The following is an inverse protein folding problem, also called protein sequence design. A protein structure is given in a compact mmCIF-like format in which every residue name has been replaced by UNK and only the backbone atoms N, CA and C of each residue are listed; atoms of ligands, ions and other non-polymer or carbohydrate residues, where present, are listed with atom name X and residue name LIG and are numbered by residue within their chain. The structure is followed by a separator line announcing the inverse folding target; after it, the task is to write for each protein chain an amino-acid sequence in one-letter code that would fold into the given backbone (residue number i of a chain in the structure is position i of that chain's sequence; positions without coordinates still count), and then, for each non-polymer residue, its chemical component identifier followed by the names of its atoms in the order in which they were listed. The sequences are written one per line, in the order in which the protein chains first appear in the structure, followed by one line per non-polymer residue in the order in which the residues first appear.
data_IF_286995697397
#
_entry.id   IF_286995697397
#
_cell.length_a   1.000
_cell.length_b   1.000
_cell.length_c   1.000
_cell.angle_alpha   90.00
_cell.angle_beta   90.00
_cell.angle_gamma   90.00
#
_symmetry.space_group_name_H-M   'P 1'
#
loop_
_entity.id
_entity.type
_entity.pdbx_description
1 polymer ?
#
# COMPACT_ATOMS: atom_id res chain seq x y z
N UNK A 1 20.80 -29.60 -7.17
CA UNK A 1 20.06 -30.80 -7.75
C UNK A 1 18.28 -30.30 -6.67
N UNK A 2 18.62 -29.34 -5.87
CA UNK A 2 17.33 -29.35 -4.90
C UNK A 2 16.24 -28.31 -6.50
N UNK A 3 16.63 -27.50 -6.94
CA UNK A 3 16.30 -26.57 -7.64
C UNK A 3 15.29 -27.47 -8.67
N UNK A 4 15.75 -28.40 -9.65
CA UNK A 4 15.38 -28.85 -10.45
C UNK A 4 13.97 -30.04 -10.12
N UNK A 5 14.75 -30.28 -8.79
CA UNK A 5 13.00 -31.14 -8.27
C UNK A 5 12.00 -29.78 -7.54
N UNK A 6 12.00 -28.83 -7.16
CA UNK A 6 10.82 -27.72 -7.36
C UNK A 6 10.83 -27.11 -8.73
N UNK A 7 10.81 -27.35 -9.79
CA UNK A 7 10.32 -27.28 -10.97
C UNK A 7 9.54 -28.25 -11.48
N UNK A 8 9.59 -29.97 -11.08
CA UNK A 8 9.03 -30.96 -12.14
C UNK A 8 7.29 -29.97 -11.66
N UNK A 9 6.51 -29.94 -12.82
CA UNK A 9 4.91 -30.06 -12.71
C UNK A 9 4.83 -31.18 -11.81
N UNK A 10 4.35 -31.10 -10.93
CA UNK A 10 3.50 -32.46 -10.35
C UNK A 10 2.37 -32.31 -10.61
N UNK A 11 1.24 -33.55 -10.69
CA UNK A 11 -0.02 -32.96 -10.82
C UNK A 11 -0.79 -32.77 -9.88
N UNK A 12 -1.86 -32.15 -9.62
CA UNK A 12 -2.67 -31.60 -9.08
C UNK A 12 -2.33 -32.06 -7.67
N UNK A 13 -3.06 -33.50 -7.66
CA UNK A 13 -3.32 -34.35 -6.82
C UNK A 13 -2.20 -34.95 -5.58
N UNK A 14 -0.63 -34.13 -6.50
CA UNK A 14 0.52 -35.19 -6.34
C UNK A 14 1.05 -33.79 -5.19
N UNK A 15 0.43 -32.62 -5.16
CA UNK A 15 1.18 -31.09 -4.58
C UNK A 15 0.82 -31.35 -3.12
N UNK A 16 1.79 -31.54 -2.28
CA UNK A 16 2.20 -31.08 -1.07
C UNK A 16 1.10 -29.82 -0.58
N UNK A 17 0.36 -29.99 0.28
CA UNK A 17 -0.05 -28.46 0.74
C UNK A 17 1.08 -27.60 1.16
N UNK A 18 1.59 -26.82 0.82
CA UNK A 18 2.31 -25.59 1.13
C UNK A 18 2.31 -24.60 2.32
N UNK A 19 2.88 -24.59 3.69
CA UNK A 19 2.20 -23.33 4.07
C UNK A 19 3.15 -22.07 4.07
N UNK A 20 2.98 -20.92 3.24
CA UNK A 20 3.90 -19.53 3.33
C UNK A 20 3.84 -18.91 4.76
N UNK A 21 5.34 -18.26 4.53
CA UNK A 21 5.53 -17.93 6.12
C UNK A 21 5.75 -16.62 5.49
N UNK A 22 5.12 -15.79 6.28
CA UNK A 22 5.11 -14.05 5.99
C UNK A 22 5.78 -13.22 7.17
N UNK A 23 6.85 -12.42 6.95
CA UNK A 23 6.90 -11.44 8.00
C UNK A 23 6.12 -10.27 7.77
N UNK A 24 5.51 -10.22 9.03
CA UNK A 24 3.97 -9.03 8.37
C UNK A 24 4.49 -7.62 9.64
N UNK A 25 4.57 -6.52 9.31
CA UNK A 25 4.38 -5.03 10.19
C UNK A 25 2.44 -5.19 10.20
N UNK A 26 2.13 -3.98 11.17
CA UNK A 26 0.49 -3.95 10.95
C UNK A 26 0.14 -3.39 9.57
N UNK A 27 0.75 -2.91 8.49
CA UNK A 27 -0.02 -2.29 7.41
C UNK A 27 -0.08 -3.95 6.45
N UNK A 28 1.26 -4.74 6.79
CA UNK A 28 1.55 -5.77 5.99
C UNK A 28 0.00 -7.02 6.14
N UNK A 29 -0.06 -6.87 7.52
CA UNK A 29 -0.98 -7.79 7.97
C UNK A 29 -2.44 -7.22 7.67
N UNK A 30 -2.68 -5.98 7.35
CA UNK A 30 -4.07 -5.46 6.74
C UNK A 30 -4.18 -5.89 5.31
N UNK A 31 -3.14 -6.17 4.79
CA UNK A 31 -3.16 -6.02 3.33
C UNK A 31 -3.72 -8.17 3.38
N UNK A 32 -3.02 -8.60 3.94
CA UNK A 32 -3.13 -10.23 4.24
C UNK A 32 -4.83 -10.33 4.81
N UNK A 33 -5.36 -9.48 5.91
CA UNK A 33 -6.61 -9.68 6.36
C UNK A 33 -7.58 -8.87 4.30
N UNK A 34 -7.34 -8.00 3.90
CA UNK A 34 -8.08 -8.05 2.93
C UNK A 34 -7.77 -9.22 1.92
N UNK A 35 -7.05 -10.05 1.44
CA UNK A 35 -6.71 -11.17 0.93
C UNK A 35 -7.60 -12.00 1.32
N UNK A 36 -7.54 -12.49 2.86
CA UNK A 36 -8.43 -13.67 3.00
C UNK A 36 -10.14 -12.82 2.90
N UNK A 37 -10.41 -11.79 3.44
CA UNK A 37 -12.09 -11.38 3.03
C UNK A 37 -11.91 -11.70 1.86
N UNK A 38 -11.63 -11.47 0.83
CA UNK A 38 -11.86 -11.31 -0.60
C UNK A 38 -11.53 -12.97 -0.97
N UNK A 39 -11.06 -14.07 -0.22
CA UNK A 39 -10.61 -15.53 -0.41
C UNK A 39 -9.76 -15.55 -1.37
N UNK A 40 -8.64 -14.85 -1.32
CA UNK A 40 -7.31 -14.78 -2.65
C UNK A 40 -6.39 -16.21 -2.26
N UNK A 41 -6.71 -16.97 -0.76
CA UNK A 41 -6.29 -18.40 -0.60
C UNK A 41 -6.75 -18.18 1.19
N UNK A 42 -6.88 -19.50 1.75
CA UNK A 42 -7.31 -19.60 3.00
C UNK A 42 -6.03 -19.55 4.25
N UNK A 43 -7.11 -18.93 5.35
CA UNK A 43 -6.19 -19.04 6.47
C UNK A 43 -4.58 -19.96 6.71
N UNK A 44 -5.19 -20.97 6.48
CA UNK A 44 -4.36 -22.25 6.94
C UNK A 44 -3.11 -22.57 6.05
N UNK A 45 -3.16 -21.57 4.71
CA UNK A 45 -1.85 -21.46 4.05
C UNK A 45 -1.51 -20.66 4.48
N UNK A 46 -1.47 -19.99 5.30
CA UNK A 46 0.07 -18.92 5.53
C UNK A 46 0.17 -18.88 7.38
N UNK A 47 1.78 -18.51 7.51
CA UNK A 47 1.73 -18.63 8.92
C UNK A 47 2.13 -17.77 8.74
N UNK A 48 1.84 -16.37 9.97
CA UNK A 48 2.39 -15.16 9.98
C UNK A 48 3.19 -14.66 11.30
N UNK A 49 4.36 -14.40 11.16
CA UNK A 49 5.10 -13.77 11.64
C UNK A 49 5.01 -12.18 12.23
N UNK A 50 3.97 -11.78 13.15
CA UNK A 50 4.02 -10.53 13.52
C UNK A 50 5.07 -9.75 14.08
N UNK A 51 5.34 -8.37 13.27
CA UNK A 51 6.55 -7.56 14.20
C UNK A 51 6.09 -6.41 14.38
N UNK A 52 5.80 -5.91 15.26
CA UNK A 52 5.40 -4.23 15.51
C UNK A 52 6.44 -3.42 14.99
N UNK A 53 6.12 -2.52 14.44
CA UNK A 53 6.94 -1.09 13.82
C UNK A 53 6.46 0.16 14.01
N UNK A 54 7.88 1.04 14.26
CA UNK A 54 7.84 2.24 14.60
C UNK A 54 7.74 2.95 13.05
N UNK A 55 7.70 2.53 12.00
CA UNK A 55 8.18 2.77 10.82
C UNK A 55 9.16 2.59 9.82
N UNK A 56 9.11 2.73 8.32
CA UNK A 56 10.13 2.75 7.88
C UNK A 56 10.90 3.70 7.31
N UNK A 57 12.20 3.44 6.57
CA UNK A 57 12.62 4.42 6.17
C UNK A 57 12.36 5.10 4.75
N UNK A 58 12.38 5.81 4.15
CA UNK A 58 11.94 6.52 3.17
C UNK A 58 13.26 6.31 1.99
N UNK A 59 13.90 5.57 1.37
CA UNK A 59 15.15 5.34 0.89
C UNK A 59 15.18 6.64 -0.17
N UNK A 60 14.47 7.63 -0.69
CA UNK A 60 14.66 8.47 -1.61
C UNK A 60 15.09 9.62 -0.69
N UNK A 61 14.67 9.95 -0.02
CA UNK A 61 14.98 10.41 1.11
C UNK A 61 16.03 10.42 1.90
N UNK A 62 16.21 9.17 2.33
CA UNK A 62 17.45 9.10 3.34
C UNK A 62 18.64 9.25 2.01
N UNK A 63 18.66 8.81 0.74
CA UNK A 63 19.61 8.99 -0.03
C UNK A 63 19.86 10.30 -0.30
N UNK A 64 18.95 11.71 -0.23
CA UNK A 64 19.14 12.89 -0.45
C UNK A 64 19.93 13.14 0.80
N UNK A 65 19.59 13.09 2.28
CA UNK A 65 20.23 13.90 3.17
C UNK A 65 21.94 13.30 3.18
N UNK A 66 22.17 11.85 3.13
CA UNK A 66 23.30 11.06 2.56
C UNK A 66 24.61 11.54 1.68
N UNK A 67 23.76 13.14 1.00
CA UNK A 67 24.46 13.12 -0.56
C UNK A 67 24.94 12.14 -1.37
N UNK A 68 23.47 11.12 -1.63
CA UNK A 68 23.79 10.08 -2.52
C UNK A 68 24.83 8.95 -1.98
N UNK A 69 25.72 9.40 -0.56
CA UNK A 69 26.33 7.85 -0.38
C UNK A 69 26.06 6.34 -0.97
N UNK A 70 26.36 5.32 -0.64
CA UNK A 70 25.90 3.98 -0.58
C UNK A 70 26.02 3.51 0.78
N UNK A 71 25.11 2.68 0.87
CA UNK A 71 25.17 2.52 2.59
C UNK A 71 25.60 1.39 2.18
N UNK A 72 26.69 1.22 3.27
CA UNK A 72 27.07 -0.67 3.63
C UNK A 72 26.63 -1.17 4.43
N UNK A 73 26.71 -0.28 5.97
CA UNK A 73 26.14 -0.81 6.79
C UNK A 73 24.92 0.02 7.73
N UNK A 74 24.17 -0.24 8.10
CA UNK A 74 23.74 0.40 9.34
C UNK A 74 22.82 0.05 10.50
N UNK A 75 22.69 0.61 11.34
CA UNK A 75 22.38 0.32 12.85
C UNK A 75 21.27 1.55 13.48
N UNK A 76 19.78 1.29 13.86
CA UNK A 76 18.99 1.81 15.01
C UNK A 76 19.68 1.72 16.07
N UNK A 77 20.14 2.96 17.16
CA UNK A 77 20.07 3.12 18.09
C UNK A 77 19.59 4.25 18.64
N UNK A 78 19.00 4.07 19.79
CA UNK A 78 18.47 5.78 20.80
C UNK A 78 17.79 6.68 19.35
N UNK A 79 16.75 5.74 18.92
CA UNK A 79 16.06 6.78 17.84
C UNK A 79 17.20 7.61 16.43
N UNK A 80 18.03 7.04 16.80
CA UNK A 80 19.24 7.46 15.07
C UNK A 80 19.20 6.33 14.44
N UNK A 81 19.55 6.75 12.80
CA UNK A 81 20.04 5.66 12.27
C UNK A 81 21.37 6.24 12.17
N UNK A 82 22.44 5.23 12.17
CA UNK A 82 23.66 5.27 11.98
C UNK A 82 24.63 4.45 11.05
N UNK A 83 24.91 5.22 9.91
CA UNK A 83 25.23 4.03 8.50
C UNK A 83 26.98 4.22 8.55
N UNK A 84 27.29 3.55 7.97
CA UNK A 84 28.67 3.33 7.41
C UNK A 84 28.39 3.56 5.55
N UNK A 85 28.75 4.55 5.26
CA UNK A 85 28.48 5.02 3.89
C UNK A 85 29.82 5.26 3.39
N UNK A 86 29.91 4.94 1.48
CA UNK A 86 30.97 5.30 1.14
C UNK A 86 31.80 6.46 1.15
N UNK A 87 31.03 7.75 1.55
CA UNK A 87 31.51 8.82 2.22
C UNK A 87 31.30 9.16 3.28
N UNK A 88 32.04 8.43 4.31
CA UNK A 88 32.63 8.01 5.05
C UNK A 88 31.46 7.82 6.42
N UNK A 89 30.87 7.88 7.84
CA UNK A 89 29.94 7.79 8.93
C UNK A 89 28.77 8.57 8.40
N UNK A 90 27.93 8.23 8.62
CA UNK A 90 26.89 9.29 8.47
C UNK A 90 25.86 8.92 9.76
N UNK A 91 25.18 10.05 10.22
CA UNK A 91 24.07 9.53 11.15
C UNK A 91 22.93 10.42 11.28
N UNK A 92 21.91 10.03 10.84
CA UNK A 92 20.27 10.55 11.33
C UNK A 92 19.43 10.77 12.01
N UNK A 93 18.30 11.57 12.03
CA UNK A 93 17.94 11.31 13.11
C UNK A 93 16.69 10.57 12.86
N UNK A 94 16.02 8.64 13.38
CA UNK A 94 15.64 7.97 12.42
C UNK A 94 14.23 8.67 11.60
N UNK A 95 13.14 9.32 13.26
CA UNK A 95 12.38 10.06 12.32
C UNK A 95 12.11 11.42 11.18
N UNK A 96 13.01 11.91 10.96
CA UNK A 96 13.53 12.59 9.92
C UNK A 96 13.40 12.13 8.76
N UNK A 97 13.83 10.54 8.76
CA UNK A 97 13.74 9.72 7.15
C UNK A 97 12.85 9.16 7.34
N UNK A 98 11.45 8.96 8.24
CA UNK A 98 10.79 7.85 7.93
C UNK A 98 9.52 8.05 6.75
N UNK A 99 9.13 7.04 5.95
CA UNK A 99 8.25 7.17 5.22
C UNK A 99 6.71 8.01 5.50
N UNK A 100 6.25 9.03 4.66
CA UNK A 100 5.12 9.73 4.86
C UNK A 100 4.18 9.19 5.51
N UNK A 101 3.98 8.23 5.48
CA UNK A 101 2.41 7.30 6.08
C UNK A 101 2.79 6.65 7.01
N UNK A 102 4.04 6.68 7.37
CA UNK A 102 4.51 6.23 8.96
C UNK A 102 4.33 7.24 9.91
N UNK A 103 4.56 8.49 9.46
CA UNK A 103 4.31 9.99 10.12
C UNK A 103 3.28 9.74 11.57
N UNK A 104 2.23 9.46 10.76
CA UNK A 104 0.71 9.29 11.40
C UNK A 104 -0.13 7.61 11.07
N UNK A 105 0.70 6.99 11.42
CA UNK A 105 0.18 5.39 11.53
C UNK A 105 -0.63 5.36 12.84
N UNK A 106 -1.80 4.33 12.67
CA UNK A 106 -2.30 4.36 13.45
C UNK A 106 -2.37 3.12 13.61
N UNK A 107 -1.71 1.79 12.86
CA UNK A 107 -1.82 0.79 12.61
C UNK A 107 -0.22 -0.12 12.85
N UNK A 108 0.58 0.38 13.78
CA UNK A 108 2.00 0.13 14.19
C UNK A 108 2.29 -1.84 14.14
N UNK A 109 1.41 -1.85 14.99
CA UNK A 109 1.05 -3.58 15.67
C UNK A 109 0.00 -4.32 14.61
N UNK A 110 0.97 -5.08 14.37
CA UNK A 110 0.01 -6.49 13.67
C UNK A 110 -1.65 -6.82 14.53
N UNK A 111 -2.47 -7.00 13.43
CA UNK A 111 -3.90 -7.44 13.61
C UNK A 111 -3.75 -8.67 13.72
N UNK A 112 -3.25 -9.41 12.67
CA UNK A 112 -3.45 -10.96 13.05
C UNK A 112 -2.03 -11.50 13.04
N UNK A 113 -1.74 -12.51 13.50
CA UNK A 113 -0.50 -12.95 13.21
C UNK A 113 -0.10 -14.90 14.35
N UNK A 114 0.27 -15.69 13.99
CA UNK A 114 0.16 -16.62 14.77
C UNK A 114 1.39 -17.03 15.58
N UNK A 115 2.49 -16.41 15.47
CA UNK A 115 3.43 -15.88 16.59
C UNK A 115 3.85 -13.89 16.02
N UNK A 116 3.95 -13.51 17.20
CA UNK A 116 4.45 -12.09 17.98
C UNK A 116 5.68 -11.99 18.20
N UNK A 117 6.82 -11.47 17.47
CA UNK A 117 8.08 -10.91 17.72
C UNK A 117 8.18 -9.23 18.34
N UNK A 118 8.80 -9.03 19.29
CA UNK A 118 9.03 -7.26 19.49
C UNK A 118 8.10 -7.12 20.45
N UNK A 119 7.86 -6.12 21.22
CA UNK A 119 7.33 -5.07 21.79
C UNK A 119 6.06 -4.42 21.00
N UNK A 120 5.02 -4.34 21.56
CA UNK A 120 3.95 -3.04 21.34
C UNK A 120 4.48 -2.30 20.36
N UNK A 121 4.34 -1.46 19.34
CA UNK A 121 4.89 -0.68 19.19
C UNK A 121 3.48 0.63 19.60
N UNK A 122 3.69 2.38 19.99
CA UNK A 122 3.18 2.90 20.06
C UNK A 122 2.31 3.36 18.90
N UNK A 123 0.90 3.84 18.47
CA UNK A 123 0.68 4.93 17.24
C UNK A 123 1.32 5.83 17.40
N UNK A 124 1.62 6.32 16.18
CA UNK A 124 2.37 7.62 15.60
C UNK A 124 1.57 8.89 16.17
N UNK A 125 1.10 9.57 14.94
CA UNK A 125 0.12 10.83 14.91
C UNK A 125 -1.17 10.70 14.22
N UNK A 126 -1.99 9.64 14.74
CA UNK A 126 -2.87 9.29 14.10
C UNK A 126 -4.32 10.26 13.65
N UNK A 127 -4.18 11.30 14.76
CA UNK A 127 -5.34 12.21 14.62
C UNK A 127 -5.06 13.43 13.51
N UNK A 128 -3.92 13.05 12.84
CA UNK A 128 -3.32 13.85 11.83
C UNK A 128 -3.37 13.41 10.76
N UNK A 129 -4.09 11.86 10.69
CA UNK A 129 -3.91 11.25 9.75
C UNK A 129 -4.35 11.68 8.12
N UNK A 130 -5.34 12.80 8.09
CA UNK A 130 -6.47 12.92 7.41
C UNK A 130 -6.29 14.86 7.25
N UNK A 131 -4.96 15.56 7.49
CA UNK A 131 -4.64 16.60 7.79
C UNK A 131 -4.09 17.14 6.36
N UNK A 132 -3.55 16.52 5.45
CA UNK A 132 -2.98 16.29 4.15
C UNK A 132 -3.98 16.35 3.24
N UNK A 133 -4.97 15.62 3.62
CA UNK A 133 -6.70 15.10 2.92
C UNK A 133 -6.94 16.71 2.95
N UNK A 134 -7.66 17.42 4.27
CA UNK A 134 -8.57 18.31 4.11
C UNK A 134 -8.12 19.47 3.78
N UNK A 135 -6.85 19.83 3.96
CA UNK A 135 -6.25 21.13 3.11
C UNK A 135 -6.25 20.54 1.34
N UNK A 136 -6.43 19.22 1.06
CA UNK A 136 -6.68 19.21 -0.63
C UNK A 136 -7.81 19.54 -0.72
N UNK A 137 -8.62 18.63 0.23
CA UNK A 137 -10.48 19.19 -0.09
C UNK A 137 -10.75 20.64 0.18
N UNK A 138 -10.55 21.11 0.66
CA UNK A 138 -10.40 22.62 0.61
C UNK A 138 -9.94 23.87 -0.53
N UNK A 139 -9.48 23.59 -1.55
CA UNK A 139 -9.47 23.66 -2.55
C UNK A 139 -10.27 23.55 -4.08
N UNK A 140 -10.58 24.18 -4.96
CA UNK A 140 -11.53 24.65 -5.64
C UNK A 140 -11.11 22.70 -6.73
N UNK A 141 -12.38 22.90 -7.57
CA UNK A 141 -12.25 21.94 -8.36
C UNK A 141 -11.36 21.74 -9.03
N UNK A 142 -10.56 22.57 -9.92
CA UNK A 142 -10.25 23.40 -10.74
C UNK A 142 -8.76 22.91 -10.14
N UNK A 143 -8.44 23.20 -9.33
CA UNK A 143 -7.17 23.34 -8.47
C UNK A 143 -6.88 22.33 -8.24
N UNK A 144 -8.08 21.24 -7.46
CA UNK A 144 -7.55 19.43 -7.09
C UNK A 144 -7.30 18.77 -8.79
N UNK A 145 -7.99 19.17 -9.95
CA UNK A 145 -8.09 18.35 -11.09
C UNK A 145 -6.37 19.36 -11.35
N UNK A 146 -6.20 20.27 -11.62
CA UNK A 146 -5.03 20.71 -12.04
C UNK A 146 -3.32 20.13 -11.23
N UNK A 147 -3.65 20.06 -9.98
CA UNK A 147 -3.15 19.06 -9.09
C UNK A 147 -2.65 17.73 -9.79
N UNK A 148 -4.11 16.65 -10.32
CA UNK A 148 -3.99 15.80 -10.65
C UNK A 148 -3.50 15.27 -11.98
N UNK A 149 -3.49 16.44 -13.05
CA UNK A 149 -2.78 16.52 -14.00
C UNK A 149 -1.40 16.55 -13.93
N UNK A 150 -1.28 17.76 -12.80
CA UNK A 150 0.95 17.51 -12.87
C UNK A 150 0.67 16.46 -12.07
N UNK A 151 0.69 15.96 -11.12
CA UNK A 151 1.31 14.66 -10.70
C UNK A 151 1.28 13.50 -11.73
N UNK A 152 -0.01 13.57 -12.57
CA UNK A 152 0.20 12.07 -13.39
C UNK A 152 1.07 12.90 -14.70
N UNK A 153 1.10 13.73 -15.15
CA UNK A 153 2.27 13.79 -15.83
C UNK A 153 4.04 13.37 -15.96
N UNK A 154 4.24 12.94 -14.30
CA UNK A 154 5.41 12.39 -14.25
C UNK A 154 5.48 11.22 -14.23
N UNK A 155 4.21 10.38 -15.02
CA UNK A 155 4.44 8.95 -14.89
C UNK A 155 4.51 8.20 -16.51
N UNK A 156 5.83 7.64 -16.14
CA UNK A 156 6.07 6.96 -17.15
C UNK A 156 5.38 5.78 -17.19
N UNK A 157 4.50 5.27 -16.84
CA UNK A 157 3.71 4.18 -16.84
C UNK A 157 4.76 2.57 -16.73
N UNK A 158 5.25 2.49 -15.90
CA UNK A 158 6.47 1.96 -15.43
C UNK A 158 5.84 0.62 -14.85
N UNK A 159 4.64 0.59 -14.61
CA UNK A 159 4.11 -0.30 -13.67
C UNK A 159 4.19 -0.65 -12.18
N UNK A 160 5.16 -0.13 -11.62
CA UNK A 160 6.19 -0.33 -10.15
C UNK A 160 4.99 -0.41 -9.18
N UNK A 161 4.08 1.00 -9.38
CA UNK A 161 3.09 1.04 -8.57
C UNK A 161 2.21 -0.08 -8.35
N UNK A 162 1.80 -0.94 -9.72
CA UNK A 162 0.95 -1.84 -9.59
C UNK A 162 1.70 -3.69 -9.05
N UNK A 163 2.44 -3.49 -9.50
CA UNK A 163 3.40 -4.78 -9.09
C UNK A 163 3.74 -4.31 -7.72
N UNK A 164 3.99 -3.55 -7.24
CA UNK A 164 4.54 -3.34 -5.45
C UNK A 164 3.09 -3.28 -4.52
N UNK A 165 1.77 -3.09 -5.27
CA UNK A 165 0.75 -3.20 -4.63
C UNK A 165 0.25 -4.45 -4.19
N UNK A 166 -0.12 -5.02 -2.92
CA UNK A 166 -0.27 -6.11 -2.52
C UNK A 166 -2.23 -6.29 -2.86
N UNK A 167 -2.41 -5.65 -3.23
CA UNK A 167 -4.11 -5.72 -3.54
C UNK A 167 -4.52 -5.63 -5.40
N UNK A 168 -2.98 -5.69 -5.84
CA UNK A 168 -3.20 -5.74 -7.56
C UNK A 168 -2.99 -6.92 -7.89
N UNK A 169 -3.99 -7.99 -7.47
CA UNK A 169 -3.63 -9.42 -7.57
C UNK A 169 -4.78 -9.52 -8.62
N UNK A 170 -6.12 -8.58 -9.63
CA UNK A 170 -6.51 -9.62 -11.13
C UNK A 170 -5.94 -10.31 -11.48
N UNK A 171 -6.35 -11.58 -11.84
CA UNK A 171 -5.89 -12.76 -12.65
C UNK A 171 -6.10 -12.04 -14.22
N UNK A 172 -6.88 -10.69 -14.51
CA UNK A 172 -7.38 -9.93 -15.63
C UNK A 172 -7.14 -8.56 -15.43
N UNK A 173 -5.91 -7.93 -15.79
CA UNK A 173 -5.82 -6.62 -15.81
C UNK A 173 -6.37 -6.11 -16.73
N UNK A 174 -7.64 -4.41 -16.41
CA UNK A 174 -7.32 -3.69 -17.45
C UNK A 174 -6.55 -2.94 -18.12
N UNK A 175 -5.31 -3.16 -17.76
CA UNK A 175 -4.02 -2.09 -18.43
C UNK A 175 -3.25 -3.24 -19.58
N UNK A 176 -4.06 -4.20 -19.63
CA UNK A 176 -3.14 -5.75 -20.57
C UNK A 176 -4.08 -6.80 -21.49
N UNK A 177 -5.27 -5.65 -21.43
CA UNK A 177 -6.18 -5.84 -22.18
C UNK A 177 -6.46 -4.99 -23.68
N UNK A 178 -6.26 -5.82 -24.55
CA UNK A 178 -6.61 -5.45 -26.18
C UNK A 178 -7.78 -4.93 -25.89
N UNK A 179 -8.96 -5.67 -26.02
CA UNK A 179 -10.37 -6.07 -25.72
C UNK A 179 -11.13 -5.87 -24.91
N UNK A 180 -11.84 -4.61 -24.19
CA UNK A 180 -11.76 -3.49 -24.88
C UNK A 180 -10.66 -3.08 -24.56
N UNK A 181 -9.70 -2.51 -25.20
CA UNK A 181 -8.80 -1.58 -24.82
C UNK A 181 -8.79 -0.34 -24.33
N UNK A 182 -8.79 -0.06 -22.88
CA UNK A 182 -8.91 0.83 -21.83
C UNK A 182 -7.79 2.06 -21.57
N UNK A 183 -6.59 1.98 -22.18
CA UNK A 183 -5.41 2.11 -22.29
C UNK A 183 -4.75 1.71 -23.55
N UNK A 184 -3.70 2.58 -23.91
CA UNK A 184 -2.71 2.47 -24.96
C UNK A 184 -1.13 1.69 -24.09
N UNK A 185 -0.62 1.09 -25.13
CA UNK A 185 0.98 0.87 -24.47
C UNK A 185 2.12 1.47 -23.94
N UNK A 186 1.93 3.19 -24.57
CA UNK A 186 2.68 3.91 -24.33
C UNK A 186 2.42 5.22 -23.22
N UNK A 187 2.92 6.11 -23.45
CA UNK A 187 2.93 7.14 -21.88
C UNK A 187 2.14 8.26 -22.32
N UNK A 188 0.95 8.12 -23.45
CA UNK A 188 0.22 9.95 -23.77
C UNK A 188 -0.36 9.80 -22.32
N UNK A 189 -0.86 11.36 -22.31
CA UNK A 189 -1.64 11.71 -21.20
C UNK A 189 -2.54 11.63 -20.94
N UNK A 190 -3.53 11.25 -21.55
CA UNK A 190 -4.82 10.20 -21.03
C UNK A 190 -4.61 8.76 -21.40
N UNK A 191 -3.96 8.07 -21.53
CA UNK A 191 -3.43 6.58 -20.78
C UNK A 191 -3.32 6.64 -19.48
N UNK A 192 -1.90 7.60 -19.02
CA UNK A 192 -1.19 7.59 -17.96
C UNK A 192 -2.59 8.62 -16.59
N UNK A 193 -3.25 9.21 -17.35
CA UNK A 193 -4.50 9.56 -16.39
C UNK A 193 -5.56 8.89 -16.00
N UNK A 194 -5.95 8.10 -17.21
CA UNK A 194 -6.91 6.97 -17.04
C UNK A 194 -6.53 5.55 -15.86
N UNK A 195 -5.22 5.11 -16.39
CA UNK A 195 -5.13 4.17 -15.84
C UNK A 195 -4.79 3.85 -14.35
N UNK A 196 -4.51 5.59 -13.87
CA UNK A 196 -3.89 5.89 -12.38
C UNK A 196 -5.57 6.23 -11.59
N UNK A 197 -6.42 6.85 -12.82
CA UNK A 197 -8.41 6.61 -12.23
C UNK A 197 -8.26 5.56 -11.79
N UNK A 198 -8.29 4.86 -12.83
CA UNK A 198 -8.79 3.42 -12.43
C UNK A 198 -8.49 2.76 -11.50
N UNK A 199 -6.95 2.38 -11.42
CA UNK A 199 -6.56 1.76 -10.21
C UNK A 199 -6.49 2.67 -8.60
N UNK A 200 -7.14 3.69 -8.61
CA UNK A 200 -7.10 4.48 -7.65
C UNK A 200 -8.94 3.91 -6.87
N UNK A 201 -9.49 3.89 -7.77
CA UNK A 201 -10.72 3.87 -7.71
C UNK A 201 -10.82 1.80 -7.39
N UNK A 202 -10.24 1.04 -8.03
CA UNK A 202 -9.89 -0.13 -7.82
C UNK A 202 -9.59 0.38 -5.95
N UNK A 203 -8.72 0.49 -5.51
CA UNK A 203 -8.68 0.58 -4.52
C UNK A 203 -9.18 1.00 -3.11
N UNK A 204 -10.61 1.45 -3.43
CA UNK A 204 -11.91 1.98 -2.71
C UNK A 204 -11.80 0.99 -1.88
N UNK A 205 -11.86 0.84 -0.29
CA UNK A 205 -11.57 -0.38 1.04
C UNK A 205 -10.75 -0.96 0.85
N UNK A 206 -9.45 -0.83 0.21
CA UNK A 206 -8.46 -1.53 -0.06
C UNK A 206 -7.23 -0.95 0.19
N UNK A 207 -6.86 0.31 0.06
CA UNK A 207 -5.82 0.84 0.22
C UNK A 207 -5.51 0.70 2.15
N UNK A 208 -4.57 0.09 1.86
CA UNK A 208 -3.97 -0.01 3.56
C UNK A 208 -3.10 1.60 4.58
N UNK A 209 -2.95 2.28 3.59
CA UNK A 209 -2.27 3.21 3.16
C UNK A 209 -0.53 2.85 3.37
N UNK A 210 0.17 2.09 2.89
CA UNK A 210 1.20 1.42 3.23
C UNK A 210 2.78 2.36 2.55
N UNK A 211 2.32 3.35 1.58
CA UNK A 211 3.37 3.80 1.00
C UNK A 211 3.99 2.93 -0.02
N UNK A 212 3.56 2.12 -0.50
CA UNK A 212 4.87 0.90 -1.45
C UNK A 212 4.39 1.40 -2.40
N UNK A 213 3.89 2.52 -3.35
CA UNK A 213 3.45 2.52 -4.63
C UNK A 213 4.25 4.05 -4.56
N UNK A 214 4.37 4.37 -3.75
CA UNK A 214 5.47 6.13 -3.62
C UNK A 214 6.67 5.80 -3.56
N UNK A 215 6.91 4.54 -2.51
CA UNK A 215 8.07 4.18 -2.69
C UNK A 215 8.75 4.15 -3.48
N UNK A 216 8.85 2.91 -4.27
CA UNK A 216 8.75 2.37 -5.60
C UNK A 216 9.00 3.21 -7.01
N UNK A 217 8.09 4.36 -6.90
CA UNK A 217 7.95 5.15 -8.00
C UNK A 217 9.20 5.92 -8.58
N UNK A 218 9.80 5.66 -9.75
CA UNK A 218 11.10 6.12 -9.97
C UNK A 218 11.11 7.22 -10.20
N UNK A 219 9.87 7.57 -10.67
CA UNK A 219 9.62 9.44 -11.34
C UNK A 219 8.82 10.53 -9.69
N UNK A 220 8.76 9.78 -8.79
CA UNK A 220 8.20 10.95 -7.69
C UNK A 220 7.01 10.95 -7.61
N UNK A 221 5.19 10.25 -8.43
CA UNK A 221 4.91 10.24 -8.35
C UNK A 221 3.40 9.98 -7.29
N UNK A 222 3.09 10.90 -6.22
CA UNK A 222 2.49 10.19 -5.21
C UNK A 222 0.84 10.22 -5.52
N UNK A 223 0.52 9.16 -5.37
CA UNK A 223 -0.37 7.99 -5.86
C UNK A 223 -1.66 8.36 -4.05
N UNK A 224 -0.45 8.31 -2.69
CA UNK A 224 -1.01 8.68 -1.47
C UNK A 224 -1.96 9.56 -1.54
N UNK A 225 -1.61 10.72 -1.66
CA UNK A 225 -2.41 11.78 -1.53
C UNK A 225 -4.23 11.57 -1.75
N UNK A 226 -4.33 11.04 -2.72
CA UNK A 226 -5.63 10.21 -3.54
C UNK A 226 -6.32 9.07 -3.14
N UNK A 227 -5.43 8.05 -2.53
CA UNK A 227 -5.68 7.01 -1.67
C UNK A 227 -6.20 7.24 -0.53
N UNK A 228 -5.31 8.52 -0.06
CA UNK A 228 -5.97 8.49 1.62
C UNK A 228 -7.53 9.38 1.47
N UNK A 229 -7.46 9.99 0.51
CA UNK A 229 -9.34 10.94 0.63
C UNK A 229 -9.88 10.05 0.00
N UNK A 230 -9.37 8.52 -0.70
CA UNK A 230 -10.46 7.99 -0.57
C UNK A 230 -10.52 6.58 0.63
N UNK A 231 -9.60 6.40 1.32
CA UNK A 231 -9.63 6.17 2.85
C UNK A 231 -10.68 6.58 3.93
N UNK A 232 -10.26 7.80 3.67
CA UNK A 232 -11.45 8.98 4.48
C UNK A 232 -12.54 9.30 3.89
N UNK A 233 -13.11 8.54 2.59
CA UNK A 233 -14.35 8.73 2.51
C UNK A 233 -14.93 7.45 2.49
N UNK A 234 -14.44 6.09 2.45
CA UNK A 234 -14.70 4.75 3.42
C UNK A 234 -14.96 4.88 4.88
N UNK A 235 -14.18 5.62 5.40
CA UNK A 235 -14.41 5.85 6.63
C UNK A 235 -15.51 6.94 7.03
N UNK A 236 -16.01 8.03 6.56
CA UNK A 236 -16.75 8.68 6.81
C UNK A 236 -18.26 8.16 6.47
N UNK A 237 -17.97 7.53 5.26
CA UNK A 237 -19.23 7.34 4.77
C UNK A 237 -19.52 5.86 5.03
N UNK A 238 -18.44 5.03 5.43
CA UNK A 238 -19.22 3.91 5.42
C UNK A 238 -18.74 3.18 6.74
N UNK A 239 -17.95 3.95 7.76
CA UNK A 239 -17.20 3.83 9.07
C UNK A 239 -16.25 1.92 8.60
N UNK A 240 -15.78 2.55 7.44
CA UNK A 240 -14.67 0.68 6.88
C UNK A 240 -13.30 1.60 7.58
N UNK A 241 -12.29 0.85 7.37
CA UNK A 241 -10.89 0.83 7.55
C UNK A 241 -10.21 -0.53 6.92
N UNK A 242 -10.06 -0.41 6.16
CA UNK A 242 -9.29 -1.34 4.95
C UNK A 242 -8.24 -2.20 5.80
N UNK A 243 -8.84 -3.89 5.99
CA UNK A 243 -8.20 -4.70 6.56
C UNK A 243 -8.12 -4.26 8.15
N UNK A 244 -9.13 -3.67 8.95
CA UNK A 244 -9.00 -3.32 10.11
C UNK A 244 -9.25 -4.49 10.68
N UNK A 245 -9.92 -5.61 10.40
CA UNK A 245 -10.57 -6.16 11.32
C UNK A 245 -10.99 -7.62 10.21
N UNK A 246 -11.05 -8.43 10.03
CA UNK A 246 -11.62 -9.64 9.17
C UNK A 246 -12.91 -10.23 8.70
N UNK A 247 -13.80 -8.98 9.95
CA UNK A 247 -15.25 -8.69 9.80
C UNK A 247 -15.83 -7.51 9.08
N UNK A 248 -14.86 -6.62 8.84
CA UNK A 248 -14.75 -5.32 8.78
C UNK A 248 -15.11 -5.28 6.83
N UNK A 249 -15.59 -6.27 6.04
CA UNK A 249 -15.21 -6.21 4.79
C UNK A 249 -15.29 -4.89 4.00
N UNK A 250 -14.68 -4.62 2.46
CA UNK A 250 -14.79 -3.80 2.05
C UNK A 250 -15.75 -3.38 1.39
N UNK A 251 -16.23 -1.89 1.40
CA UNK A 251 -17.56 -1.03 1.11
C UNK A 251 -18.12 -2.00 -0.07
N UNK A 252 -17.36 -2.31 -1.37
CA UNK A 252 -17.73 -2.52 -2.82
C UNK A 252 -18.01 -4.43 -2.26
N UNK A 253 -17.59 -4.96 -1.60
CA UNK A 253 -17.74 -6.44 -1.21
C UNK A 253 -18.88 -6.71 -0.58
N UNK A 254 -19.66 -6.07 0.06
CA UNK A 254 -20.41 -5.57 1.45
C UNK A 254 -21.71 -5.51 0.81
N UNK A 255 -23.14 -6.19 1.70
CA UNK A 255 -24.30 -5.84 0.93
C UNK A 255 -24.75 -6.02 2.66
N UNK A 256 -25.42 -4.52 2.37
CA UNK A 256 -26.43 -4.75 4.14
C UNK A 256 -27.49 -4.00 3.80
N UNK A 257 -28.85 -5.22 3.83
CA UNK A 257 -30.17 -4.55 3.48
C UNK A 257 -30.71 -3.86 4.64
N UNK A 258 -30.18 -3.02 5.68
CA UNK A 258 -30.80 -2.78 6.94
C UNK A 258 -29.73 -1.38 7.13
N UNK A 259 -28.57 -2.05 6.88
CA UNK A 259 -27.90 0.09 7.30
C UNK A 259 -27.33 0.22 6.51
N UNK A 260 -27.20 0.16 4.98
CA UNK A 260 -26.87 1.01 4.06
C UNK A 260 -27.46 2.15 4.30
N UNK A 261 -25.97 2.89 3.36
CA UNK A 261 -25.87 4.51 4.02
C UNK A 261 -26.56 5.60 2.57
N UNK A 262 -26.42 4.69 1.59
CA UNK A 262 -26.97 5.82 0.29
C UNK A 262 -28.37 5.18 0.42
N UNK A 263 -29.46 6.29 -0.28
CA UNK A 263 -30.65 5.72 -0.98
C UNK A 263 -29.68 5.31 -2.14
N UNK A 264 -31.04 4.16 -2.53
CA UNK A 264 -30.64 3.26 -4.00
C UNK A 264 -30.63 3.98 -4.44
N UNK A 265 -29.77 4.33 -5.71
CA UNK A 265 -30.05 5.02 -6.90
C UNK A 265 -31.27 4.54 -7.64
N UNK A 266 -32.40 4.88 -7.70
CA UNK A 266 -33.67 4.33 -8.49
C UNK A 266 -33.66 4.90 -9.97
N UNK A 267 -32.77 5.90 -10.53
CA UNK A 267 -32.73 6.17 -11.55
C UNK A 267 -31.52 7.07 -12.13
N UNK A 268 -30.78 6.41 -12.87
CA UNK A 268 -29.77 6.46 -13.47
C UNK A 268 -29.71 7.78 -14.60
#
# INVERSE_FOLDING_TARGET
MAHKNSQKRVKPEDRKKKVIGVVARGCTTRSLIIHLQERQYERDDVCIIGVPCDGYVDGKGLKVKIGGADIVEGTVDGGQLKMKTSDGDKTVALKDVLAECCLTCRFNNPIISDVMIGSPAPAMNPDAEYNDVKEFEAKSIEERWAYFIKEMEKCIRCNACRQACPSCYCPTCFVEQSQPQWVGIGEDKTDTQVFQFMRLYHMVGRCVDCGSCVSVCPMGVDLRKFLKKIDKDCFEMFSNRAGSSMEDMPPLGKYDEHHDKQDFIYNP
#
